data_IF_906776114477
#
_entry.id   IF_906776114477
#
_cell.length_a   1.000
_cell.length_b   1.000
_cell.length_c   1.000
_cell.angle_alpha   90.00
_cell.angle_beta   90.00
_cell.angle_gamma   90.00
#
_symmetry.space_group_name_H-M   'P 1'
#
loop_
_entity.id
_entity.type
_entity.pdbx_description
1 polymer ?
#
# COMPACT_ATOMS: atom_id res chain seq x y z
N UNK A 1 22.84 -7.77 -25.83
CA UNK A 1 21.19 -6.89 -25.72
C UNK A 1 21.32 -5.33 -26.47
N UNK A 2 20.31 -5.48 -27.34
CA UNK A 2 20.07 -4.76 -28.18
C UNK A 2 19.44 -3.17 -27.16
N UNK A 3 19.53 -1.81 -27.94
CA UNK A 3 18.37 -0.94 -27.82
C UNK A 3 17.27 -1.14 -27.04
N UNK A 4 16.28 -1.97 -27.40
CA UNK A 4 15.46 -2.53 -27.41
C UNK A 4 15.13 -2.82 -26.42
N UNK A 5 15.94 -4.07 -25.48
CA UNK A 5 15.76 -4.45 -24.31
C UNK A 5 15.64 -3.29 -23.04
N UNK A 6 16.85 -2.24 -23.57
CA UNK A 6 16.80 -1.68 -22.58
C UNK A 6 15.50 -0.38 -22.63
N UNK A 7 14.64 0.44 -23.44
CA UNK A 7 14.10 0.74 -23.61
C UNK A 7 12.75 -0.06 -22.96
N UNK A 8 12.39 -1.22 -22.99
CA UNK A 8 11.57 -2.20 -22.27
C UNK A 8 11.94 -2.19 -20.79
N UNK A 9 13.13 -2.20 -20.31
CA UNK A 9 13.57 -2.35 -18.91
C UNK A 9 13.11 -1.10 -18.55
N UNK A 10 13.93 -0.08 -19.11
CA UNK A 10 13.15 1.25 -17.88
C UNK A 10 12.24 1.49 -18.38
N UNK A 11 10.92 1.10 -19.37
CA UNK A 11 10.08 1.23 -19.35
C UNK A 11 9.00 0.45 -18.25
N UNK A 12 9.51 -1.03 -18.37
CA UNK A 12 9.08 -1.58 -16.77
C UNK A 12 9.35 -0.83 -15.50
N UNK A 13 10.82 -0.92 -15.42
CA UNK A 13 11.17 -0.12 -14.10
C UNK A 13 10.23 1.52 -13.99
N UNK A 14 9.80 2.07 -14.70
CA UNK A 14 8.94 3.53 -14.29
C UNK A 14 7.43 2.95 -14.16
N UNK A 15 7.12 1.94 -14.61
CA UNK A 15 5.88 1.41 -14.13
C UNK A 15 6.34 0.86 -12.82
N UNK A 16 6.80 -0.10 -12.68
CA UNK A 16 7.16 -0.40 -11.23
C UNK A 16 7.64 0.36 -10.13
N UNK A 17 7.99 1.71 -10.14
CA UNK A 17 8.32 2.74 -9.33
C UNK A 17 7.19 3.77 -9.55
N UNK A 18 6.08 3.58 -10.37
CA UNK A 18 4.71 4.13 -9.82
C UNK A 18 3.82 3.76 -9.00
N UNK A 19 4.01 1.83 -8.70
CA UNK A 19 2.99 1.08 -8.27
C UNK A 19 3.62 1.41 -7.16
N UNK A 20 4.87 1.22 -7.18
CA UNK A 20 5.72 1.40 -5.32
C UNK A 20 5.57 2.61 -4.33
N UNK A 21 5.34 3.72 -5.27
CA UNK A 21 4.66 5.10 -4.74
C UNK A 21 3.11 4.75 -3.87
N UNK A 22 2.41 4.17 -5.23
CA UNK A 22 1.18 4.02 -4.64
C UNK A 22 1.02 3.26 -2.99
N UNK A 23 1.71 2.21 -3.49
CA UNK A 23 1.76 0.81 -2.44
C UNK A 23 2.03 1.76 -1.26
N UNK A 24 3.23 2.45 -0.63
CA UNK A 24 3.96 3.57 0.37
C UNK A 24 2.94 3.91 1.03
N UNK A 25 2.51 5.10 -0.53
CA UNK A 25 1.09 6.14 0.09
C UNK A 25 0.32 5.42 1.23
N UNK A 26 -0.43 4.15 0.36
CA UNK A 26 -1.84 3.70 1.15
C UNK A 26 -1.17 2.86 2.29
N UNK A 27 0.14 1.76 2.57
CA UNK A 27 0.25 1.74 3.69
C UNK A 27 1.01 2.51 4.81
N UNK A 28 1.05 4.24 4.48
CA UNK A 28 1.20 4.92 5.59
C UNK A 28 0.06 5.48 6.22
N UNK A 29 -1.21 5.60 5.16
CA UNK A 29 -2.36 5.71 5.27
C UNK A 29 -3.32 5.51 6.30
N UNK A 30 -3.22 4.20 5.67
CA UNK A 30 -3.93 2.44 6.42
C UNK A 30 -2.84 3.21 8.05
N UNK A 31 -2.01 2.59 7.92
CA UNK A 31 -1.04 3.04 9.21
C UNK A 31 -1.90 4.02 10.59
N UNK A 32 -1.85 5.26 10.06
CA UNK A 32 -2.20 6.07 10.50
C UNK A 32 -3.47 6.58 10.96
N UNK A 33 -4.50 6.25 9.86
CA UNK A 33 -5.71 5.58 10.17
C UNK A 33 -6.11 4.87 11.47
N UNK A 34 -5.49 3.74 11.24
CA UNK A 34 -5.93 2.73 12.36
C UNK A 34 -5.22 3.08 13.67
N UNK A 35 -3.95 3.59 13.49
CA UNK A 35 -3.05 4.31 15.02
C UNK A 35 -4.43 5.12 15.38
N UNK A 36 -5.78 5.77 14.59
CA UNK A 36 -6.37 6.86 15.35
C UNK A 36 -7.18 6.57 15.98
N UNK A 37 -7.60 5.33 14.82
CA UNK A 37 -9.71 4.93 15.24
C UNK A 37 -9.34 3.71 15.50
N UNK A 38 -8.45 2.49 15.55
CA UNK A 38 -8.52 1.08 15.90
C UNK A 38 -8.29 0.50 14.61
N UNK A 39 -7.78 -0.48 15.12
CA UNK A 39 -6.65 -1.77 13.87
C UNK A 39 -8.25 -2.09 12.99
N UNK A 40 -9.44 -1.80 13.70
CA UNK A 40 -10.55 -2.53 13.13
C UNK A 40 -11.49 -2.57 12.14
N UNK A 41 -11.36 -3.04 10.74
CA UNK A 41 -12.03 -2.36 9.45
C UNK A 41 -13.40 -1.84 9.96
N UNK A 42 -14.24 -2.68 11.02
CA UNK A 42 -15.86 -2.58 11.15
C UNK A 42 -16.02 -1.87 11.88
N UNK A 43 -15.31 -1.17 12.93
CA UNK A 43 -15.21 0.06 13.64
C UNK A 43 -14.88 1.08 13.64
N UNK A 44 -14.06 1.44 12.29
CA UNK A 44 -13.79 2.25 11.53
C UNK A 44 -14.15 2.47 10.31
N UNK A 45 -14.82 3.05 10.21
CA UNK A 45 -15.33 3.45 8.33
C UNK A 45 -14.32 4.50 7.90
N UNK A 46 -13.39 5.34 7.87
CA UNK A 46 -12.39 5.33 7.76
C UNK A 46 -11.15 4.54 7.14
N UNK A 47 -11.25 3.47 8.09
CA UNK A 47 -10.08 2.69 7.57
C UNK A 47 -10.42 1.62 6.41
N UNK A 48 -11.77 1.27 6.65
CA UNK A 48 -12.47 0.35 5.31
C UNK A 48 -12.43 1.24 4.36
N UNK A 49 -12.45 2.11 4.18
CA UNK A 49 -12.73 3.09 2.95
C UNK A 49 -11.52 3.23 2.40
N UNK A 50 -9.89 3.12 3.13
CA UNK A 50 -9.02 3.17 2.65
C UNK A 50 -8.52 1.52 2.18
N UNK A 51 -9.17 0.64 2.67
CA UNK A 51 -8.62 -0.82 2.51
C UNK A 51 -9.17 -0.69 1.14
N UNK A 52 -10.31 -0.64 0.91
CA UNK A 52 -11.13 -0.76 -0.47
C UNK A 52 -10.36 0.10 -1.81
N UNK A 53 -10.16 0.97 -1.05
CA UNK A 53 -9.55 1.96 -2.42
C UNK A 53 -8.17 1.43 -2.85
N UNK A 54 -7.51 0.80 -1.85
CA UNK A 54 -6.26 0.31 -1.88
C UNK A 54 -6.32 -0.86 -2.78
N UNK A 55 -7.25 -1.66 -2.17
CA UNK A 55 -7.74 -2.94 -3.12
C UNK A 55 -8.00 -2.16 -4.85
N UNK A 56 -8.35 -1.47 -4.59
CA UNK A 56 -8.98 -1.30 -6.29
C UNK A 56 -7.67 -0.56 -6.96
N UNK A 57 -6.93 -0.25 -6.67
CA UNK A 57 -4.98 0.68 -6.75
C UNK A 57 -4.66 -0.35 -7.03
N UNK A 58 -4.75 -2.19 -7.00
CA UNK A 58 -4.26 -3.59 -6.49
C UNK A 58 -2.97 -3.18 -5.33
N UNK A 59 -3.00 -2.63 -4.31
CA UNK A 59 -2.14 -2.89 -3.68
C UNK A 59 -2.65 -4.55 -2.75
N UNK A 60 -0.76 -4.82 -2.57
CA UNK A 60 -1.21 -6.15 -2.25
C UNK A 60 -1.60 -5.94 -0.92
N UNK A 61 -1.92 -7.59 -0.75
CA UNK A 61 -2.94 -7.17 0.91
C UNK A 61 -1.85 -7.45 1.90
N UNK A 62 -0.30 -8.38 1.60
CA UNK A 62 0.39 -8.05 2.36
C UNK A 62 1.10 -6.82 3.14
N UNK A 63 0.63 -5.50 2.31
CA UNK A 63 1.23 -4.03 2.22
C UNK A 63 -0.09 -3.55 3.56
N UNK A 64 -1.10 -4.12 3.49
CA UNK A 64 -2.18 -3.48 4.03
C UNK A 64 -2.40 -4.08 5.70
N UNK A 65 -2.01 -5.65 5.68
CA UNK A 65 -1.67 -6.18 6.64
C UNK A 65 -0.87 -5.72 7.55
N UNK A 66 0.74 -5.74 6.76
CA UNK A 66 1.61 -5.25 7.96
C UNK A 66 1.44 -3.72 8.23
N UNK A 67 0.58 -2.70 7.78
CA UNK A 67 0.57 -1.52 8.05
C UNK A 67 -0.86 -1.23 9.39
N UNK A 68 -1.59 -2.53 9.13
CA UNK A 68 -2.61 -2.22 10.16
C UNK A 68 -1.86 -3.48 11.30
N UNK A 69 -0.81 -4.28 11.28
CA UNK A 69 -0.17 -5.26 12.35
C UNK A 69 1.00 -4.26 12.67
N UNK A 70 1.88 -3.31 11.85
CA UNK A 70 2.07 -2.07 12.86
C UNK A 70 1.53 -1.06 13.49
N UNK A 71 0.18 -0.79 13.09
CA UNK A 71 -0.64 -0.04 13.84
C UNK A 71 -1.32 -0.52 15.13
N UNK A 72 -1.21 -2.05 15.26
CA UNK A 72 -1.62 -2.52 16.50
C UNK A 72 -0.80 -2.76 17.46
N UNK A 73 0.23 -2.10 17.38
CA UNK A 73 1.43 -2.48 18.75
C UNK A 73 2.28 -3.45 18.46
N UNK A 74 2.16 -4.18 17.32
CA UNK A 74 3.66 -5.40 17.03
C UNK A 74 4.84 -5.14 16.74
N UNK A 75 4.92 -3.50 17.07
CA UNK A 75 6.43 -3.37 16.33
C UNK A 75 6.74 -1.69 17.10
N UNK A 76 6.96 -2.24 18.63
CA UNK A 76 7.78 -1.68 19.65
C UNK A 76 8.14 -2.41 20.47
#
# INVERSE_FOLDING_TARGET
>A
MGRAFQNRKESMAKTAAAKTKVYSKYGREIYVCAKAGGTDPNGNLALRGLIERAKKDQVPSHVIDKALDKASGAGG
#
